data_IF_835806855671
#
_entry.id   IF_835806855671
#
_cell.length_a   1.000
_cell.length_b   1.000
_cell.length_c   1.000
_cell.angle_alpha   90.00
_cell.angle_beta   90.00
_cell.angle_gamma   90.00
#
_symmetry.space_group_name_H-M   'P 1'
#
loop_
_entity.id
_entity.type
_entity.pdbx_description
1 polymer ?
#
# COMPACT_ATOMS: atom_id res chain seq x y z
N UNK A 1 6.23 -12.91 -29.89
CA UNK A 1 7.43 -12.05 -29.52
C UNK A 1 7.63 -11.74 -28.00
N UNK A 2 8.72 -12.48 -27.67
CA UNK A 2 9.13 -12.51 -26.44
C UNK A 2 10.14 -10.74 -25.51
N UNK A 3 8.98 -9.25 -25.64
CA UNK A 3 9.72 -8.41 -24.85
C UNK A 3 10.61 -9.13 -23.57
N UNK A 4 11.77 -8.84 -23.91
CA UNK A 4 12.50 -9.40 -23.34
C UNK A 4 12.59 -8.62 -21.61
N UNK A 5 12.90 -9.58 -20.94
CA UNK A 5 12.71 -9.46 -19.17
C UNK A 5 13.65 -8.00 -19.03
N UNK A 6 14.67 -8.06 -19.14
CA UNK A 6 15.66 -7.24 -19.13
C UNK A 6 15.14 -5.38 -19.54
N UNK A 7 14.54 -4.89 -20.59
CA UNK A 7 13.53 -3.89 -21.10
C UNK A 7 12.66 -3.23 -19.83
N UNK A 8 12.15 -4.22 -18.79
CA UNK A 8 10.84 -3.89 -17.50
C UNK A 8 11.98 -3.55 -16.44
N UNK A 9 13.24 -3.74 -16.35
CA UNK A 9 14.29 -3.63 -15.47
C UNK A 9 14.48 -1.95 -15.91
N UNK A 10 14.92 -1.92 -16.97
CA UNK A 10 15.32 -0.57 -17.58
C UNK A 10 14.59 0.81 -17.56
N UNK A 11 13.18 1.20 -16.86
CA UNK A 11 12.55 2.04 -16.73
C UNK A 11 12.70 2.31 -15.27
N UNK A 12 13.71 1.53 -14.05
CA UNK A 12 14.13 2.39 -13.22
C UNK A 12 14.67 3.36 -12.75
N UNK A 13 14.40 4.51 -13.35
CA UNK A 13 14.75 5.68 -12.04
C UNK A 13 13.62 5.46 -10.44
N UNK A 14 15.04 5.01 -9.98
CA UNK A 14 14.75 4.62 -8.31
C UNK A 14 13.24 4.37 -8.26
N UNK A 15 12.88 3.49 -8.15
CA UNK A 15 11.58 3.30 -7.42
C UNK A 15 11.97 4.23 -5.67
N UNK A 16 11.26 4.83 -5.98
CA UNK A 16 11.01 5.96 -4.18
C UNK A 16 10.27 5.34 -3.48
N UNK A 17 8.85 4.69 -3.96
CA UNK A 17 8.14 3.51 -3.49
C UNK A 17 8.65 1.84 -3.09
N UNK A 18 8.51 0.99 -2.64
CA UNK A 18 8.41 -0.57 -2.55
C UNK A 18 7.32 -1.24 -3.18
N UNK A 19 5.94 -0.02 -3.16
CA UNK A 19 4.74 -0.25 -4.25
C UNK A 19 4.85 -0.12 -5.37
N UNK A 20 4.44 -0.85 -6.42
CA UNK A 20 3.67 -0.13 -7.42
C UNK A 20 2.61 0.52 -7.41
N UNK A 21 1.47 -0.06 -6.56
CA UNK A 21 0.33 0.99 -6.65
C UNK A 21 0.14 0.59 -5.09
N UNK A 22 -0.90 1.32 -3.98
CA UNK A 22 -2.00 1.15 -3.34
C UNK A 22 -2.71 1.29 -3.66
N UNK A 23 -4.13 0.48 -2.90
CA UNK A 23 -5.53 0.12 -3.02
C UNK A 23 -6.33 0.71 -1.77
N UNK A 24 -7.27 1.19 -1.52
CA UNK A 24 -8.20 0.77 -0.36
C UNK A 24 -9.43 0.82 -0.91
N UNK A 25 -10.04 -0.35 -0.32
CA UNK A 25 -11.40 -1.16 -0.87
C UNK A 25 -12.08 -1.10 0.38
N UNK A 26 -13.18 -1.11 0.31
CA UNK A 26 -14.46 -1.84 1.19
C UNK A 26 -14.58 -3.16 1.05
N UNK A 27 -14.43 -3.90 2.18
CA UNK A 27 -13.83 -5.49 1.58
C UNK A 27 -15.27 -6.19 1.57
N UNK A 28 -16.15 -5.55 1.62
CA UNK A 28 -17.74 -5.97 1.44
C UNK A 28 -17.96 -6.29 -0.02
N UNK A 29 -18.16 -4.84 -0.66
CA UNK A 29 -18.96 -4.38 -2.02
C UNK A 29 -17.53 -4.94 -2.76
N UNK A 30 -16.02 -4.27 -2.44
CA UNK A 30 -15.02 -4.39 -3.55
C UNK A 30 -14.76 -3.03 -4.28
N UNK A 31 -15.62 -1.92 -3.88
CA UNK A 31 -15.21 -0.85 -4.29
C UNK A 31 -14.16 0.05 -3.74
N UNK A 32 -13.26 0.38 -5.02
CA UNK A 32 -12.06 1.56 -4.66
C UNK A 32 -12.48 2.60 -3.77
N UNK A 33 -12.42 3.19 -3.06
CA UNK A 33 -12.50 4.27 -2.54
C UNK A 33 -11.57 5.13 -2.30
N UNK A 34 -10.07 4.87 -2.41
CA UNK A 34 -8.89 6.02 -3.33
C UNK A 34 -7.92 4.60 -3.57
N UNK A 35 -6.60 5.09 -4.44
CA UNK A 35 -5.51 4.14 -4.79
C UNK A 35 -4.67 5.55 -5.42
N UNK A 36 -3.35 4.50 -5.33
CA UNK A 36 -2.50 5.86 -5.73
C UNK A 36 -1.42 4.37 -6.76
N UNK A 37 -1.09 4.89 -7.89
CA UNK A 37 0.05 4.46 -8.70
C UNK A 37 1.47 4.99 -8.47
N UNK A 38 2.42 4.03 -8.08
CA UNK A 38 3.86 4.89 -8.34
C UNK A 38 4.64 4.61 -9.67
N UNK A 39 4.28 3.82 -10.54
CA UNK A 39 4.02 3.63 -11.89
C UNK A 39 4.00 4.75 -12.76
N UNK A 40 4.49 5.16 -13.89
CA UNK A 40 3.81 5.53 -14.45
C UNK A 40 2.62 4.92 -15.86
N UNK A 41 2.06 5.51 -15.41
CA UNK A 41 0.85 4.99 -16.28
C UNK A 41 0.66 3.94 -17.32
N UNK A 42 1.05 3.12 -17.51
CA UNK A 42 1.24 2.02 -18.07
C UNK A 42 0.82 0.28 -18.07
N UNK A 43 1.03 0.36 -16.48
CA UNK A 43 0.82 -1.04 -15.84
C UNK A 43 -0.62 -0.83 -14.68
N UNK A 44 -1.67 -0.36 -15.07
CA UNK A 44 -2.55 -0.03 -14.08
C UNK A 44 -2.91 -1.56 -14.08
N UNK A 45 -3.31 -2.51 -12.76
CA UNK A 45 -4.05 -3.13 -12.54
C UNK A 45 -5.03 -3.23 -12.68
N UNK A 46 -6.00 -3.91 -13.42
CA UNK A 46 -7.39 -3.98 -13.25
C UNK A 46 -8.14 -4.40 -11.60
N UNK A 47 -8.32 -3.08 -10.91
CA UNK A 47 -8.45 -3.44 -9.53
C UNK A 47 -9.77 -4.37 -9.19
N UNK A 48 -10.38 -4.55 -10.14
CA UNK A 48 -11.93 -4.84 -9.83
C UNK A 48 -11.47 -6.51 -10.56
N UNK A 49 -10.76 -6.79 -10.78
CA UNK A 49 -10.12 -8.30 -11.09
C UNK A 49 -9.10 -8.77 -9.81
N UNK A 50 -8.69 -7.55 -9.74
CA UNK A 50 -7.81 -8.05 -8.62
C UNK A 50 -8.73 -8.26 -6.90
N UNK A 51 -9.45 -7.65 -6.95
CA UNK A 51 -10.46 -7.89 -5.80
C UNK A 51 -12.00 -8.86 -6.19
N UNK A 52 -11.65 -9.10 -6.90
CA UNK A 52 -12.94 -10.26 -7.53
C UNK A 52 -12.11 -11.76 -7.33
N UNK A 53 -10.37 -11.25 -8.02
CA UNK A 53 -10.10 -12.88 -7.81
C UNK A 53 -9.97 -13.26 -6.37
N UNK A 54 -9.44 -12.16 -5.20
CA UNK A 54 -9.53 -11.93 -3.79
C UNK A 54 -10.35 -12.57 -3.06
N UNK A 55 -11.39 -12.50 -3.65
CA UNK A 55 -12.96 -12.50 -2.91
C UNK A 55 -13.35 -14.32 -3.15
N UNK A 56 -12.59 -14.63 -4.03
CA UNK A 56 -12.96 -16.03 -4.80
C UNK A 56 -12.10 -17.25 -3.93
N UNK A 57 -10.55 -16.39 -4.28
CA UNK A 57 -9.41 -16.90 -3.46
C UNK A 57 -10.00 -17.40 -1.98
N UNK A 58 -10.33 -16.35 -0.89
CA UNK A 58 -10.69 -16.53 -0.06
C UNK A 58 -11.96 -17.82 0.47
N UNK A 59 -13.11 -17.65 -0.37
CA UNK A 59 -14.26 -18.44 -0.43
C UNK A 59 -13.63 -19.90 -0.40
N UNK A 60 -12.78 -20.01 -1.68
CA UNK A 60 -12.11 -21.07 -2.21
C UNK A 60 -11.69 -21.78 -1.00
N UNK A 61 -10.71 -20.86 -0.19
CA UNK A 61 -10.02 -21.47 1.13
C UNK A 61 -10.91 -21.70 2.35
N UNK A 62 -12.05 -20.79 2.38
CA UNK A 62 -12.90 -21.31 3.36
C UNK A 62 -13.78 -22.58 3.64
N UNK A 63 -13.89 -22.97 2.05
CA UNK A 63 -14.45 -24.39 1.37
C UNK A 63 -13.56 -24.85 1.90
N UNK A 64 -12.58 -25.23 1.44
CA UNK A 64 -11.30 -26.36 1.54
C UNK A 64 -11.19 -26.56 3.16
N UNK A 65 -10.48 -25.59 4.02
CA UNK A 65 -10.39 -25.31 5.06
C UNK A 65 -11.55 -26.42 6.20
N UNK A 66 -10.70 -27.30 6.14
CA UNK A 66 -11.32 -28.32 7.54
C UNK A 66 -11.46 -27.82 8.53
N UNK A 67 -11.51 -26.27 9.01
CA UNK A 67 -11.36 -25.88 10.01
C UNK A 67 -12.31 -24.56 10.53
N UNK A 68 -13.01 -24.94 11.74
CA UNK A 68 -14.26 -23.62 11.79
C UNK A 68 -13.62 -22.18 11.89
N UNK A 69 -12.17 -22.10 11.38
CA UNK A 69 -11.26 -20.73 11.95
C UNK A 69 -11.54 -20.40 10.18
N UNK A 70 -11.92 -18.78 10.29
CA UNK A 70 -11.88 -18.14 8.99
C UNK A 70 -10.74 -17.72 8.70
N UNK A 71 -10.59 -18.37 7.54
CA UNK A 71 -8.87 -17.95 7.04
C UNK A 71 -8.95 -17.32 5.71
N UNK A 72 -7.93 -15.97 5.76
CA UNK A 72 -7.82 -15.15 5.05
C UNK A 72 -6.64 -14.88 4.22
N UNK A 73 -6.82 -14.54 3.17
CA UNK A 73 -5.32 -14.18 2.30
C UNK A 73 -4.56 -12.85 2.72
N UNK A 74 -3.54 -13.21 3.06
CA UNK A 74 -2.71 -12.28 3.34
C UNK A 74 -1.64 -11.87 2.44
N UNK A 75 -1.13 -13.06 1.78
CA UNK A 75 -0.49 -12.46 0.33
C UNK A 75 -0.47 -13.38 -1.02
N UNK A 76 0.15 -13.10 -1.94
CA UNK A 76 -0.22 -13.98 -2.85
C UNK A 76 1.21 -13.19 -3.79
N UNK A 77 1.87 -14.60 -4.16
CA UNK A 77 3.62 -13.66 -4.31
C UNK A 77 3.65 -14.71 -5.59
N UNK A 78 4.23 -13.92 -6.65
CA UNK A 78 4.72 -14.25 -8.05
C UNK A 78 6.09 -13.88 -7.70
N UNK A 79 6.67 -14.48 -9.01
CA UNK A 79 8.28 -14.34 -9.12
C UNK A 79 8.70 -12.88 -9.53
N UNK A 80 8.06 -12.07 -9.83
CA UNK A 80 8.56 -10.78 -9.72
C UNK A 80 7.51 -9.71 -9.08
N UNK A 81 6.27 -9.65 -8.51
CA UNK A 81 5.81 -9.34 -7.86
C UNK A 81 5.14 -10.07 -6.42
N UNK A 82 4.48 -9.21 -5.68
CA UNK A 82 3.49 -9.83 -4.45
C UNK A 82 2.54 -8.87 -4.43
N UNK A 83 1.47 -9.62 -4.30
CA UNK A 83 0.22 -8.95 -3.40
C UNK A 83 0.26 -8.89 -1.82
N UNK A 84 -0.03 -7.83 -1.30
CA UNK A 84 0.02 -7.80 0.17
C UNK A 84 -1.61 -7.26 0.79
N UNK A 85 -2.15 -8.19 1.44
CA UNK A 85 -3.68 -7.54 1.67
C UNK A 85 -3.21 -7.46 3.36
N UNK A 86 -3.88 -6.19 4.07
CA UNK A 86 -4.19 -5.72 5.36
C UNK A 86 -5.36 -5.56 5.32
N UNK A 87 -5.81 -5.50 6.50
CA UNK A 87 -7.46 -5.55 7.16
C UNK A 87 -7.41 -4.40 8.33
N UNK A 88 -8.61 -3.97 8.58
CA UNK A 88 -8.40 -3.09 9.39
C UNK A 88 -10.51 -2.49 9.39
N UNK A 89 -10.60 -2.56 10.83
CA UNK A 89 -11.81 -2.13 10.90
C UNK A 89 -12.97 -2.87 11.36
N UNK A 90 -14.31 -2.83 11.56
CA UNK A 90 -15.12 -3.04 12.38
C UNK A 90 -16.12 -4.43 11.29
N UNK A 91 -16.61 -5.75 11.41
CA UNK A 91 -16.99 -6.46 10.65
C UNK A 91 -17.98 -5.76 9.45
N UNK A 92 -18.73 -4.68 9.64
CA UNK A 92 -19.54 -4.51 8.92
C UNK A 92 -18.79 -3.44 8.21
N UNK A 93 -17.51 -2.94 8.55
CA UNK A 93 -17.18 -1.55 8.15
C UNK A 93 -15.53 -1.94 7.80
N UNK A 94 -15.47 -3.06 7.23
CA UNK A 94 -13.81 -3.36 7.17
C UNK A 94 -13.45 -2.75 5.84
N UNK A 95 -11.97 -2.25 5.71
CA UNK A 95 -11.31 -1.90 5.10
C UNK A 95 -10.39 -2.64 4.59
N UNK A 96 -10.01 -3.20 3.36
CA UNK A 96 -9.34 -3.74 2.35
C UNK A 96 -7.84 -2.83 1.79
N UNK A 97 -6.94 -2.79 2.11
CA UNK A 97 -5.96 -2.36 2.08
C UNK A 97 -4.98 -3.46 1.30
N UNK A 98 -5.09 -3.36 0.06
CA UNK A 98 -3.77 -3.68 -0.98
C UNK A 98 -2.73 -3.18 -1.82
N UNK A 99 -1.23 -3.66 -1.96
CA UNK A 99 -0.93 -3.30 -1.64
C UNK A 99 0.06 -4.56 -3.15
N UNK A 100 0.55 -3.68 -3.70
CA UNK A 100 1.20 -4.36 -5.54
C UNK A 100 2.42 -4.17 -5.09
N UNK A 101 3.77 -5.21 -4.14
CA UNK A 101 5.12 -5.13 -3.86
C UNK A 101 5.78 -5.62 -5.28
N UNK A 102 7.26 -4.74 -4.85
CA UNK A 102 8.22 -4.87 -6.18
C UNK A 102 9.14 -6.03 -5.31
N UNK A 103 8.74 -6.41 -4.18
CA UNK A 103 9.80 -7.16 -3.73
C UNK A 103 11.16 -6.70 -2.72
N UNK A 104 11.46 -5.51 -3.06
CA UNK A 104 12.66 -4.97 -2.74
C UNK A 104 12.82 -4.47 -1.22
N UNK A 105 11.69 -4.46 -0.26
CA UNK A 105 12.13 -5.17 0.76
C UNK A 105 11.51 -6.30 1.40
N UNK A 106 11.49 -6.50 2.68
CA UNK A 106 11.10 -7.95 3.25
C UNK A 106 9.06 -8.07 3.10
N UNK A 107 8.56 -9.19 3.33
CA UNK A 107 7.39 -9.19 3.21
C UNK A 107 6.89 -8.05 4.61
N UNK A 108 7.35 -8.50 5.93
CA UNK A 108 7.11 -8.36 6.86
C UNK A 108 6.99 -6.76 7.05
N UNK A 109 8.02 -5.78 6.82
CA UNK A 109 7.87 -4.25 6.18
C UNK A 109 6.41 -3.62 5.17
N UNK A 110 6.63 -5.02 4.35
CA UNK A 110 5.59 -4.21 3.36
C UNK A 110 4.24 -4.60 4.38
N UNK A 111 4.19 -5.47 5.02
CA UNK A 111 2.52 -5.89 5.82
C UNK A 111 2.35 -4.91 7.29
N UNK A 112 3.23 -4.36 7.68
CA UNK A 112 3.41 -3.26 8.91
C UNK A 112 3.37 -2.32 8.25
N UNK A 113 3.81 -1.44 6.76
CA UNK A 113 3.18 -0.23 6.29
C UNK A 113 1.64 -0.07 5.90
N UNK A 114 1.80 -1.04 5.15
CA UNK A 114 -0.04 -1.22 4.80
C UNK A 114 -0.62 -1.17 5.81
N UNK A 115 -0.31 -2.00 6.96
CA UNK A 115 -0.70 -1.87 8.07
C UNK A 115 -1.42 -1.17 8.96
N UNK A 116 -0.23 0.10 9.28
CA UNK A 116 -0.44 1.11 9.79
C UNK A 116 -1.05 2.33 8.63
N UNK A 117 -0.97 2.10 7.18
CA UNK A 117 -2.09 3.13 6.07
C UNK A 117 -3.34 2.69 6.50
N UNK A 118 -4.20 1.46 6.64
CA UNK A 118 -5.27 1.15 6.51
C UNK A 118 -6.12 1.49 8.21
N UNK A 119 -5.21 1.73 9.08
CA UNK A 119 -5.60 1.68 10.33
C UNK A 119 -5.74 3.11 10.36
N UNK A 120 -4.90 4.08 9.49
CA UNK A 120 -4.71 5.49 9.79
C UNK A 120 -5.64 5.87 9.01
N UNK A 121 -6.30 5.06 7.80
CA UNK A 121 -7.41 5.48 6.81
C UNK A 121 -8.82 4.85 7.55
N UNK A 122 -8.91 4.05 8.52
CA UNK A 122 -9.39 3.61 9.06
C UNK A 122 -10.88 4.83 10.22
N UNK A 123 -9.49 4.85 10.72
CA UNK A 123 -9.65 6.07 12.05
C UNK A 123 -9.63 7.27 11.37
N UNK A 124 -9.34 7.92 10.32
CA UNK A 124 -9.63 9.06 9.40
C UNK A 124 -11.14 9.24 9.75
N UNK A 125 -11.86 8.09 8.72
CA UNK A 125 -13.19 8.00 7.76
C UNK A 125 -13.86 7.43 8.18
N UNK A 126 -14.00 7.18 9.76
CA UNK A 126 -14.56 5.76 10.55
C UNK A 126 -15.52 6.08 10.74
N UNK A 127 -16.18 7.66 10.49
CA UNK A 127 -18.24 7.74 10.48
C UNK A 127 -18.75 7.75 9.11
N UNK A 128 -17.60 8.19 8.15
CA UNK A 128 -18.20 7.23 6.21
C UNK A 128 -18.19 6.42 5.95
N UNK A 129 -17.33 5.43 6.78
CA UNK A 129 -17.50 4.14 6.64
C UNK A 129 -18.54 3.49 7.20
N UNK A 130 -19.07 4.01 8.25
CA UNK A 130 -19.59 3.17 9.02
C UNK A 130 -21.42 3.82 8.58
N UNK A 131 -21.53 4.70 7.58
CA UNK A 131 -22.61 5.15 6.85
C UNK A 131 -22.27 4.68 5.24
N UNK A 132 -21.69 4.44 5.16
CA UNK A 132 -21.12 4.27 3.33
C UNK A 132 -22.21 3.58 2.36
N UNK A 133 -22.90 4.65 1.32
CA UNK A 133 -23.84 4.49 0.61
C UNK A 133 -23.50 4.09 -0.87
N UNK A 134 -21.91 4.38 -0.91
CA UNK A 134 -21.03 3.97 -2.12
C UNK A 134 -20.84 5.14 -2.76
N UNK A 135 -20.74 6.64 -1.88
CA UNK A 135 -20.06 8.01 -2.14
C UNK A 135 -19.02 7.88 -1.76
N UNK A 136 -17.63 7.71 -3.05
CA UNK A 136 -16.13 7.41 -2.25
C UNK A 136 -15.79 9.24 -2.55
N UNK A 137 -16.67 10.27 -2.55
CA UNK A 137 -15.51 11.88 -2.88
C UNK A 137 -14.94 11.71 -1.27
N UNK A 138 -15.83 11.03 -0.21
CA UNK A 138 -14.99 11.16 1.03
C UNK A 138 -13.71 11.08 1.32
N UNK A 139 -13.21 9.93 0.49
CA UNK A 139 -11.67 9.11 0.39
C UNK A 139 -10.64 10.04 -0.04
N UNK A 140 -10.94 10.88 -1.36
CA UNK A 140 -10.58 11.06 -2.55
C UNK A 140 -8.81 12.17 -1.34
N UNK A 141 -9.54 12.41 -0.46
CA UNK A 141 -8.05 13.77 0.08
C UNK A 141 -7.00 13.02 0.63
N UNK A 142 -7.34 11.08 1.39
CA UNK A 142 -6.46 10.71 1.37
C UNK A 142 -4.96 10.37 0.12
N UNK A 143 -5.43 10.42 -1.29
CA UNK A 143 -4.33 10.58 -2.16
C UNK A 143 -3.32 11.06 -1.54
N UNK A 144 -3.50 12.56 -1.26
CA UNK A 144 -1.89 13.10 -0.52
C UNK A 144 -1.43 12.04 0.79
N UNK A 145 -1.66 11.35 1.27
CA UNK A 145 -1.19 10.63 1.89
C UNK A 145 -0.64 9.54 1.82
N UNK A 146 -1.12 8.76 0.86
CA UNK A 146 -0.68 7.41 -0.21
C UNK A 146 0.47 8.13 -1.13
N UNK A 147 0.95 9.41 -1.62
CA UNK A 147 1.42 10.19 -1.88
C UNK A 147 2.98 9.89 -1.38
N UNK A 148 2.92 10.30 0.20
CA UNK A 148 4.02 9.85 0.61
C UNK A 148 4.61 8.51 1.15
N UNK A 149 4.11 7.72 1.05
CA UNK A 149 3.96 6.39 1.49
C UNK A 149 6.06 6.45 1.52
N UNK A 150 6.86 6.66 -0.28
CA UNK A 150 7.85 6.76 -0.24
C UNK A 150 8.58 7.14 1.23
N UNK A 151 8.30 8.17 1.79
CA UNK A 151 9.47 9.22 2.35
C UNK A 151 9.00 8.21 3.99
N UNK A 152 7.68 7.56 4.52
CA UNK A 152 7.49 7.03 5.25
C UNK A 152 8.84 5.67 5.09
N UNK A 153 8.84 4.97 4.25
CA UNK A 153 9.70 3.66 4.08
C UNK A 153 11.14 4.12 4.21
N UNK A 154 11.48 5.39 4.15
CA UNK A 154 12.82 6.08 4.25
C UNK A 154 13.11 6.59 5.90
N UNK A 155 12.31 6.74 6.36
CA UNK A 155 12.68 7.06 7.62
C UNK A 155 12.20 5.58 8.44
N UNK A 156 11.57 5.00 7.98
CA UNK A 156 11.75 3.23 8.80
C UNK A 156 12.52 2.21 8.83
N UNK A 157 13.28 2.57 7.79
CA UNK A 157 14.51 1.72 7.13
C UNK A 157 15.71 2.66 7.14
N UNK A 158 16.14 2.87 7.98
CA UNK A 158 17.57 3.97 8.36
C UNK A 158 19.31 3.28 6.82
N UNK A 159 18.43 2.26 6.64
CA UNK A 159 19.58 1.57 5.37
C UNK A 159 18.92 1.44 4.06
N UNK A 160 17.85 2.39 3.94
CA UNK A 160 17.40 2.03 2.39
C UNK A 160 18.44 2.98 1.47
N UNK A 161 19.82 2.85 1.29
CA UNK A 161 20.57 3.47 -0.03
C UNK A 161 19.52 2.77 -0.64
N UNK A 162 19.34 3.67 -2.03
CA UNK A 162 19.17 3.06 -3.13
C UNK A 162 20.60 2.25 -3.52
N UNK A 163 21.00 1.37 -4.33
CA UNK A 163 22.15 0.86 -4.31
C UNK A 163 22.51 2.00 -5.80
N UNK A 164 23.58 2.56 -5.23
CA UNK A 164 23.92 3.40 -6.08
C UNK A 164 25.31 2.50 -7.15
N UNK A 165 24.70 2.62 -8.25
CA UNK A 165 25.77 2.25 -9.11
C UNK A 165 26.35 3.93 -9.05
N UNK A 166 27.97 3.67 -8.93
CA UNK A 166 28.37 5.04 -8.80
C UNK A 166 28.86 5.02 -10.07
N UNK A 167 28.19 6.48 -10.05
CA UNK A 167 28.59 6.98 -11.38
C UNK A 167 27.74 8.42 -11.51
N UNK A 168 27.85 9.60 -10.91
CA UNK A 168 27.82 11.25 -11.39
C UNK A 168 27.47 12.13 -10.57
N UNK A 169 28.68 12.74 -10.58
CA UNK A 169 28.87 14.09 -9.87
C UNK A 169 28.13 15.51 -10.55
N UNK A 170 26.77 15.77 -9.61
CA UNK A 170 26.32 16.63 -9.94
C UNK A 170 25.76 17.87 -9.40
N UNK A 171 26.52 19.07 -8.33
CA UNK A 171 25.51 20.24 -7.68
C UNK A 171 24.64 20.38 -8.14
N UNK A 172 23.61 20.45 -6.89
CA UNK A 172 23.66 22.07 -6.80
C UNK A 172 22.47 22.33 -6.05
N UNK A 173 22.21 23.99 -5.62
CA UNK A 173 22.31 24.43 -4.32
C UNK A 173 20.82 24.57 -4.05
N UNK A 174 20.01 24.27 -2.20
CA UNK A 174 19.21 24.76 -2.22
C UNK A 174 17.60 24.91 -3.03
N UNK A 175 16.41 24.17 -1.41
CA UNK A 175 15.08 25.09 -1.32
C UNK A 175 14.60 24.83 0.05
N UNK A 176 13.87 26.26 0.11
CA UNK A 176 13.26 26.42 1.33
C UNK A 176 12.13 25.44 1.85
N UNK A 177 12.02 25.67 2.74
CA UNK A 177 10.68 24.84 2.81
C UNK A 177 9.67 25.88 3.61
N UNK A 178 8.31 25.73 3.67
CA UNK A 178 7.30 26.59 3.98
C UNK A 178 6.44 25.95 4.72
N UNK A 179 5.60 26.05 5.97
CA UNK A 179 5.01 25.59 6.71
C UNK A 179 3.63 25.67 6.69
N UNK A 180 3.01 24.07 7.14
CA UNK A 180 1.62 24.67 7.45
C UNK A 180 0.82 22.90 7.49
N UNK A 181 0.47 22.20 8.89
CA UNK A 181 0.41 21.59 9.13
C UNK A 181 1.29 20.07 9.74
N UNK A 182 1.03 19.51 11.36
CA UNK A 182 2.64 19.61 11.82
C UNK A 182 1.73 17.76 12.06
N UNK A 183 2.18 17.36 11.07
CA UNK A 183 2.49 15.39 11.32
C UNK A 183 2.82 15.32 12.91
N UNK A 184 2.47 14.24 13.58
CA UNK A 184 3.11 13.89 14.45
C UNK A 184 4.42 13.43 14.59
N UNK A 185 5.02 13.47 15.45
CA UNK A 185 6.68 13.55 15.85
C UNK A 185 6.69 11.71 15.75
N UNK A 186 8.33 11.45 15.68
CA UNK A 186 8.88 10.35 16.01
C UNK A 186 8.15 9.57 17.53
N UNK A 187 8.37 10.55 18.21
CA UNK A 187 8.40 10.50 19.75
C UNK A 187 6.80 10.32 19.93
N UNK A 188 5.86 10.98 19.69
CA UNK A 188 4.46 10.58 19.65
C UNK A 188 3.92 9.56 19.27
N UNK A 189 4.44 8.95 18.33
CA UNK A 189 4.52 7.57 17.60
C UNK A 189 5.07 6.45 18.35
N UNK A 190 6.12 7.02 18.98
CA UNK A 190 6.94 5.98 19.88
C UNK A 190 6.32 5.45 21.28
N UNK A 191 5.40 6.50 22.20
CA UNK A 191 4.66 5.92 23.12
C UNK A 191 3.38 5.73 22.61
N UNK A 192 2.56 4.82 21.87
CA UNK A 192 1.68 3.95 21.39
C UNK A 192 2.33 2.65 21.06
N UNK A 193 3.59 2.54 21.36
CA UNK A 193 3.80 0.95 21.09
C UNK A 193 4.67 0.81 22.26
N UNK A 194 4.22 1.03 23.64
CA UNK A 194 4.14 0.68 24.75
C UNK A 194 3.23 -0.03 25.54
N UNK A 195 2.53 -0.86 24.86
CA UNK A 195 1.45 -2.24 25.58
C UNK A 195 1.47 -2.73 24.41
#
# INVERSE_FOLDING_TARGET
>A
MALKSEQWLALHNKPNSPFYAIYMLDSNSGVELVSHSFIPSKAELDINAVSGMFKALELFINNMAYSNQFETVQEINFQGMRIVYERYGAPHSQILCVGLSRKIVSAKKEHHVLKAIVRDFYETYQEHLQNFQGEVRYFQNYYSVLQKVPEYFQQLVPYYRPIVNKQLKINHKGFKQVAGSRMPTVEEYSKVFSD
#
